data_IF_425588885906
#
_entry.id   IF_425588885906
#
_cell.length_a   1.000
_cell.length_b   1.000
_cell.length_c   1.000
_cell.angle_alpha   90.00
_cell.angle_beta   90.00
_cell.angle_gamma   90.00
#
_symmetry.space_group_name_H-M   'P 1'
#
loop_
_entity.id
_entity.type
_entity.pdbx_description
1 polymer ?
#
# COMPACT_ATOMS: atom_id res chain seq x y z
N UNK A 1 -7.23 -1.41 32.98
CA UNK A 1 -6.05 -1.13 32.18
C UNK A 1 -6.02 -0.39 30.87
N UNK A 2 -5.91 0.67 30.21
CA UNK A 2 -6.21 1.19 29.19
C UNK A 2 -5.02 0.64 28.09
N UNK A 3 -5.61 0.20 27.19
CA UNK A 3 -4.78 -0.63 25.92
C UNK A 3 -4.44 0.81 25.38
N UNK A 4 -3.01 0.91 24.39
CA UNK A 4 -2.48 1.84 24.46
C UNK A 4 -3.23 2.15 23.00
N UNK A 5 -4.00 3.75 23.36
CA UNK A 5 -4.23 4.47 22.20
C UNK A 5 -3.51 4.66 21.02
N UNK A 6 -3.44 3.93 20.26
CA UNK A 6 -3.06 4.17 18.67
C UNK A 6 -3.28 5.69 18.25
N UNK A 7 -2.66 6.11 18.93
CA UNK A 7 -2.95 8.35 19.31
C UNK A 7 -3.10 8.90 17.98
N UNK A 8 -2.83 9.08 16.69
CA UNK A 8 -3.11 8.78 15.76
C UNK A 8 -2.28 8.25 14.80
N UNK A 9 -2.77 7.82 13.05
CA UNK A 9 -2.31 7.04 12.03
C UNK A 9 -0.62 7.45 12.02
N UNK A 10 -0.15 8.95 12.03
CA UNK A 10 1.26 9.34 11.76
C UNK A 10 2.02 8.90 12.43
N UNK A 11 1.73 8.07 13.52
CA UNK A 11 2.44 7.98 15.02
C UNK A 11 3.29 6.41 14.23
N UNK A 12 2.54 5.72 14.27
CA UNK A 12 2.82 4.19 13.40
C UNK A 12 4.18 4.43 12.54
N UNK A 13 5.20 3.39 13.03
CA UNK A 13 6.27 3.22 12.03
C UNK A 13 5.85 2.09 10.81
N UNK A 14 4.87 1.60 10.97
CA UNK A 14 4.71 0.51 9.79
C UNK A 14 3.50 1.57 8.84
N UNK A 15 3.17 2.91 9.35
CA UNK A 15 2.22 3.68 8.23
C UNK A 15 2.60 3.16 6.77
N UNK A 16 3.71 3.17 6.26
CA UNK A 16 4.20 3.47 4.95
C UNK A 16 4.09 1.92 4.27
N UNK A 17 4.06 0.83 5.53
CA UNK A 17 4.35 -0.75 4.93
C UNK A 17 2.91 -0.68 4.77
N UNK A 18 1.89 -0.08 4.72
CA UNK A 18 0.98 -0.14 3.90
C UNK A 18 0.42 -0.50 2.31
N UNK A 19 0.71 0.73 2.33
CA UNK A 19 0.94 0.77 0.80
C UNK A 19 1.74 0.06 0.44
N UNK A 20 3.24 -0.77 0.37
CA UNK A 20 4.03 -1.48 0.24
C UNK A 20 3.06 -3.15 0.55
N UNK A 21 2.28 -3.13 1.46
CA UNK A 21 1.23 -4.64 1.09
C UNK A 21 0.68 -4.52 0.27
N UNK A 22 -0.37 -3.52 0.56
CA UNK A 22 -1.36 -3.03 -0.47
C UNK A 22 -0.67 -3.41 -2.69
N UNK A 23 0.44 -3.04 -2.35
CA UNK A 23 1.02 -2.80 -4.10
C UNK A 23 1.33 -4.40 -4.05
N UNK A 24 1.63 -5.32 -2.97
CA UNK A 24 2.47 -6.62 -3.29
C UNK A 24 0.84 -7.52 -3.75
N UNK A 25 -0.48 -7.08 -2.66
CA UNK A 25 -1.87 -7.67 -2.71
C UNK A 25 -2.02 -7.68 -4.38
N UNK A 26 -1.64 -6.24 -4.98
CA UNK A 26 -2.48 -6.11 -6.55
C UNK A 26 -1.56 -6.55 -7.40
N UNK A 27 -0.32 -6.32 -7.15
CA UNK A 27 0.46 -7.56 -7.84
C UNK A 27 0.36 -8.94 -8.13
N UNK A 28 -0.30 -9.62 -6.75
CA UNK A 28 -0.32 -11.16 -6.78
C UNK A 28 -1.87 -11.07 -7.64
N UNK A 29 -3.03 -10.32 -7.04
CA UNK A 29 -4.29 -10.61 -8.25
C UNK A 29 -4.07 -9.75 -9.40
N UNK A 30 -3.30 -8.70 -9.86
CA UNK A 30 -2.78 -8.55 -11.60
C UNK A 30 -2.14 -10.16 -11.89
N UNK A 31 -1.42 -10.87 -11.61
CA UNK A 31 -0.66 -12.01 -11.85
C UNK A 31 -1.64 -13.23 -11.88
N UNK A 32 -2.64 -13.06 -10.82
CA UNK A 32 -3.65 -14.06 -11.10
C UNK A 32 -4.79 -13.99 -12.21
N UNK A 33 -4.86 -12.78 -12.83
CA UNK A 33 -6.10 -12.45 -13.36
C UNK A 33 -5.40 -12.37 -14.47
N UNK A 34 -3.86 -12.38 -14.61
CA UNK A 34 -3.58 -11.61 -16.37
C UNK A 34 -2.47 -12.99 -16.73
N UNK A 35 -2.20 -13.38 -17.98
CA UNK A 35 -1.28 -13.64 -18.50
C UNK A 35 0.15 -13.08 -18.38
N UNK A 36 0.33 -11.96 -17.83
CA UNK A 36 1.47 -11.09 -17.91
C UNK A 36 2.73 -11.71 -16.87
N UNK A 37 3.66 -11.35 -16.88
CA UNK A 37 4.62 -12.12 -16.33
C UNK A 37 4.78 -11.47 -14.87
N UNK A 38 5.67 -11.69 -14.10
CA UNK A 38 5.93 -10.93 -12.80
C UNK A 38 6.70 -9.37 -12.88
N UNK A 39 7.60 -9.38 -13.98
CA UNK A 39 7.96 -8.48 -13.57
C UNK A 39 6.99 -7.00 -13.90
N UNK A 40 5.88 -7.28 -14.86
CA UNK A 40 5.27 -6.41 -15.17
C UNK A 40 3.81 -6.65 -13.70
N UNK A 41 3.62 -7.71 -13.61
CA UNK A 41 2.56 -7.35 -12.32
C UNK A 41 2.94 -6.80 -10.85
N UNK A 42 4.63 -6.91 -10.78
CA UNK A 42 4.94 -6.10 -9.48
C UNK A 42 5.02 -4.62 -10.40
N UNK A 43 5.32 -4.28 -11.49
CA UNK A 43 5.04 -2.82 -12.20
C UNK A 43 3.92 -1.95 -11.60
N UNK A 44 3.00 -2.87 -12.05
CA UNK A 44 1.52 -2.42 -12.02
C UNK A 44 0.96 -2.07 -10.72
N UNK A 45 1.63 -3.63 -9.72
CA UNK A 45 1.27 -3.26 -7.95
C UNK A 45 2.16 -2.04 -7.31
N UNK A 46 3.33 -1.95 -7.58
CA UNK A 46 4.35 -0.79 -7.41
C UNK A 46 3.77 0.68 -7.75
N UNK A 47 3.15 0.35 -9.34
CA UNK A 47 2.70 2.15 -9.69
C UNK A 47 0.98 2.35 -8.84
N UNK A 48 0.30 1.23 -8.71
CA UNK A 48 -0.51 1.95 -8.17
C UNK A 48 -0.66 2.36 -5.90
N UNK A 49 0.36 1.77 -5.93
CA UNK A 49 0.76 1.61 -3.95
C UNK A 49 1.57 3.29 -4.30
N UNK A 50 1.89 3.25 -5.07
CA UNK A 50 2.82 5.17 -5.37
C UNK A 50 1.73 5.83 -5.54
N UNK A 51 0.84 5.77 -6.36
CA UNK A 51 -0.63 6.49 -6.91
C UNK A 51 -1.60 6.75 -5.42
N UNK A 52 -1.66 5.35 -5.08
CA UNK A 52 -2.46 5.45 -3.26
C UNK A 52 -1.77 5.91 -2.23
N UNK A 53 -0.60 6.40 -2.35
CA UNK A 53 0.42 6.97 -1.01
C UNK A 53 0.63 8.52 -1.67
N UNK A 54 0.30 9.13 -2.84
CA UNK A 54 -0.04 10.27 -3.10
C UNK A 54 -0.87 11.01 -3.23
N UNK A 55 -2.07 10.28 -3.62
CA UNK A 55 -3.32 10.19 -3.07
C UNK A 55 -3.96 11.04 -1.76
N UNK A 56 -3.27 9.69 -0.75
CA UNK A 56 -3.58 10.13 0.60
C UNK A 56 -2.65 11.48 0.97
N UNK A 57 -1.13 11.41 0.68
CA UNK A 57 -1.11 12.62 0.76
C UNK A 57 -1.40 13.65 0.28
N UNK A 58 -1.80 14.06 -0.27
CA UNK A 58 -2.40 14.96 -1.13
C UNK A 58 -4.25 15.52 -0.28
N UNK A 59 -4.40 14.29 0.25
CA UNK A 59 -5.51 14.29 1.29
C UNK A 59 -5.29 14.95 2.52
N UNK A 60 -4.33 14.91 3.02
CA UNK A 60 -3.42 15.20 4.09
C UNK A 60 -3.31 14.40 5.19
N UNK A 61 -3.66 13.14 4.79
CA UNK A 61 -3.98 11.95 6.20
C UNK A 61 -2.62 11.72 5.88
N UNK A 62 -1.51 11.25 5.25
CA UNK A 62 -0.16 11.30 5.50
C UNK A 62 0.61 12.25 6.00
#
# INVERSE_FOLDING_TARGET
MAGPELKNFRDSRWRYSQFVVLGLLLAGLVKWLSPLGWPASLGIGAALGVAYLLFEKKRGVI
#
